data_IF_642426118541
#
_entry.id   IF_642426118541
#
_cell.length_a   1.000
_cell.length_b   1.000
_cell.length_c   1.000
_cell.angle_alpha   90.00
_cell.angle_beta   90.00
_cell.angle_gamma   90.00
#
_symmetry.space_group_name_H-M   'P 1'
#
loop_
_entity.id
_entity.type
_entity.pdbx_description
1 polymer ?
#
# COMPACT_ATOMS: atom_id res chain seq x y z
N UNK A 1 -12.28 -18.11 -11.74
CA UNK A 1 -13.84 -17.77 -10.69
C UNK A 1 -14.37 -18.51 -10.71
N UNK A 2 -14.65 -19.39 -11.34
CA UNK A 2 -15.54 -20.52 -10.77
C UNK A 2 -14.95 -21.96 -10.39
N UNK A 3 -13.39 -21.71 -10.32
CA UNK A 3 -12.46 -22.74 -9.79
C UNK A 3 -12.50 -22.67 -8.26
N UNK A 4 -11.99 -20.97 -8.17
CA UNK A 4 -11.75 -20.35 -6.80
C UNK A 4 -12.62 -20.26 -6.01
N UNK A 5 -14.19 -20.08 -6.25
CA UNK A 5 -15.36 -20.08 -5.45
C UNK A 5 -15.58 -21.45 -5.45
N UNK A 6 -15.43 -22.37 -5.68
CA UNK A 6 -15.33 -24.23 -5.68
C UNK A 6 -14.42 -24.23 -4.50
N UNK A 7 -13.35 -23.75 -4.53
CA UNK A 7 -12.19 -24.16 -3.52
C UNK A 7 -12.22 -23.50 -2.60
N UNK A 8 -13.28 -22.07 -2.54
CA UNK A 8 -13.46 -21.60 -1.27
C UNK A 8 -14.24 -22.47 -0.38
N UNK A 9 -15.56 -23.11 -1.35
CA UNK A 9 -16.58 -23.56 -0.19
C UNK A 9 -16.59 -24.58 -0.03
N UNK A 10 -15.24 -25.43 -0.94
CA UNK A 10 -14.52 -26.59 -0.04
C UNK A 10 -13.82 -26.29 0.97
N UNK A 11 -13.43 -25.30 1.51
CA UNK A 11 -12.77 -25.44 2.47
C UNK A 11 -13.55 -24.63 3.54
N UNK A 12 -14.71 -23.91 3.47
CA UNK A 12 -15.16 -24.04 4.33
C UNK A 12 -16.12 -25.29 4.53
N UNK A 13 -16.40 -26.08 3.95
CA UNK A 13 -16.95 -27.21 4.27
C UNK A 13 -16.06 -28.13 5.50
N UNK A 14 -14.44 -28.10 4.28
CA UNK A 14 -13.75 -29.09 5.37
C UNK A 14 -13.28 -28.84 6.88
N UNK A 15 -13.59 -27.00 6.90
CA UNK A 15 -13.12 -26.62 8.28
C UNK A 15 -14.70 -26.99 9.18
N UNK A 16 -15.79 -27.34 8.96
CA UNK A 16 -16.71 -28.04 9.45
C UNK A 16 -16.68 -29.23 10.11
N UNK A 17 -15.82 -29.94 9.49
CA UNK A 17 -15.58 -31.30 10.01
C UNK A 17 -14.42 -31.86 10.54
N UNK A 18 -13.45 -30.59 10.83
CA UNK A 18 -12.34 -30.78 11.71
C UNK A 18 -12.83 -30.81 13.26
N UNK A 19 -12.24 -32.02 14.00
CA UNK A 19 -12.58 -32.21 15.17
C UNK A 19 -11.97 -31.36 16.04
N UNK A 20 -11.73 -30.37 16.56
CA UNK A 20 -10.88 -28.56 16.72
C UNK A 20 -11.22 -29.12 18.61
N UNK A 21 -10.52 -29.32 19.45
CA UNK A 21 -10.40 -29.51 20.64
C UNK A 21 -11.61 -28.31 21.28
N UNK A 22 -12.50 -28.44 21.96
CA UNK A 22 -13.79 -27.06 22.38
C UNK A 22 -13.58 -26.03 22.25
N UNK A 23 -13.03 -25.16 20.81
CA UNK A 23 -13.12 -23.68 20.64
C UNK A 23 -14.61 -23.58 20.86
N UNK A 24 -14.65 -22.26 20.93
CA UNK A 24 -16.16 -21.48 21.02
C UNK A 24 -17.08 -21.80 19.81
N UNK A 25 -18.23 -21.96 19.68
CA UNK A 25 -19.11 -21.79 18.62
C UNK A 25 -18.47 -20.54 17.57
N UNK A 26 -18.12 -19.55 18.39
CA UNK A 26 -18.05 -18.35 17.40
C UNK A 26 -16.71 -18.29 16.99
N UNK A 27 -15.35 -18.97 17.51
CA UNK A 27 -14.19 -19.15 17.07
C UNK A 27 -14.10 -19.92 15.70
N UNK A 28 -15.11 -20.65 15.81
CA UNK A 28 -14.91 -21.81 14.56
C UNK A 28 -16.15 -20.91 13.35
N UNK A 29 -16.67 -19.82 13.70
CA UNK A 29 -17.44 -18.90 13.06
C UNK A 29 -16.85 -17.91 11.77
N UNK A 30 -15.06 -17.43 13.12
CA UNK A 30 -14.46 -16.66 12.31
C UNK A 30 -13.46 -17.49 11.42
N UNK A 31 -12.88 -18.85 11.63
CA UNK A 31 -12.14 -19.72 10.85
C UNK A 31 -13.36 -19.51 9.36
N UNK A 32 -14.66 -20.41 9.66
CA UNK A 32 -15.29 -19.80 8.06
C UNK A 32 -15.44 -18.96 7.19
N UNK A 33 -15.79 -17.91 8.54
CA UNK A 33 -15.66 -16.05 7.59
C UNK A 33 -14.09 -15.90 7.14
N UNK A 34 -12.92 -16.39 7.95
CA UNK A 34 -11.84 -15.79 6.95
C UNK A 34 -11.77 -17.27 5.72
N UNK A 35 -12.18 -18.55 5.53
CA UNK A 35 -12.21 -19.02 4.74
C UNK A 35 -12.61 -18.33 3.32
N UNK A 36 -13.91 -17.92 3.81
CA UNK A 36 -15.28 -16.79 2.63
C UNK A 36 -14.04 -15.70 2.39
N UNK A 37 -13.74 -15.02 3.06
CA UNK A 37 -12.21 -13.78 2.75
C UNK A 37 -11.62 -13.80 2.13
N UNK A 38 -10.89 -15.37 1.99
CA UNK A 38 -9.75 -15.67 1.13
C UNK A 38 -10.49 -16.01 0.00
N UNK A 39 -11.75 -16.82 -0.34
CA UNK A 39 -12.05 -16.89 -1.69
C UNK A 39 -12.76 -15.55 -2.61
N UNK A 40 -12.51 -14.75 -1.42
CA UNK A 40 -13.36 -13.48 -2.12
C UNK A 40 -15.03 -13.12 -2.19
N UNK A 41 -15.40 -14.02 -1.41
CA UNK A 41 -16.81 -13.99 -0.85
C UNK A 41 -16.97 -12.77 0.44
N UNK A 42 -16.65 -11.49 0.04
CA UNK A 42 -16.56 -10.27 1.02
C UNK A 42 -17.91 -10.37 1.67
N UNK A 43 -19.51 -10.52 1.24
CA UNK A 43 -20.68 -10.26 1.68
C UNK A 43 -20.69 -11.19 2.83
N UNK A 44 -20.15 -12.64 2.38
CA UNK A 44 -21.07 -13.62 2.73
C UNK A 44 -19.79 -13.91 4.26
N UNK A 45 -18.78 -13.31 4.10
CA UNK A 45 -18.02 -13.29 4.77
C UNK A 45 -18.32 -12.12 6.53
N UNK A 46 -18.47 -10.93 5.64
CA UNK A 46 -18.90 -9.98 6.72
C UNK A 46 -20.23 -10.52 7.17
N UNK A 47 -21.58 -11.36 6.70
CA UNK A 47 -22.68 -12.16 7.36
C UNK A 47 -22.08 -12.82 8.84
N UNK A 48 -21.01 -13.91 7.79
CA UNK A 48 -20.69 -14.84 9.36
C UNK A 48 -19.58 -14.37 10.90
N UNK A 49 -19.01 -12.96 10.27
CA UNK A 49 -18.84 -12.47 11.54
C UNK A 49 -19.43 -12.18 12.11
N UNK A 50 -20.48 -11.37 11.57
CA UNK A 50 -21.46 -10.64 12.63
C UNK A 50 -22.03 -11.60 13.19
N UNK A 51 -22.54 -13.01 12.92
CA UNK A 51 -22.65 -14.22 13.50
C UNK A 51 -21.86 -14.24 15.01
N UNK A 52 -20.48 -14.66 14.35
CA UNK A 52 -19.01 -14.60 15.48
C UNK A 52 -19.53 -13.40 16.68
N UNK A 53 -19.51 -12.73 15.96
CA UNK A 53 -19.78 -11.34 17.70
C UNK A 53 -21.15 -11.19 18.17
N UNK A 54 -22.00 -11.43 17.49
CA UNK A 54 -23.47 -11.83 17.95
C UNK A 54 -23.80 -13.28 19.22
N UNK A 55 -22.42 -14.41 18.84
CA UNK A 55 -22.62 -15.41 20.03
C UNK A 55 -21.06 -14.93 21.15
N UNK A 56 -20.42 -14.02 20.67
CA UNK A 56 -19.17 -13.76 21.09
C UNK A 56 -18.79 -12.28 21.01
N UNK A 57 -19.66 -11.39 22.01
CA UNK A 57 -19.36 -9.75 21.87
C UNK A 57 -17.72 -9.34 21.82
N UNK A 58 -16.77 -10.15 22.33
CA UNK A 58 -15.85 -10.34 22.56
C UNK A 58 -14.33 -10.77 21.67
N UNK A 59 -15.13 -11.70 21.00
CA UNK A 59 -14.20 -12.13 19.80
C UNK A 59 -13.50 -11.25 19.03
N UNK A 60 -12.34 -11.13 19.54
CA UNK A 60 -11.43 -10.14 18.47
C UNK A 60 -11.38 -10.19 16.89
N UNK A 61 -11.26 -11.78 16.97
CA UNK A 61 -11.06 -12.32 15.28
C UNK A 61 -12.14 -12.01 14.55
N UNK A 62 -13.35 -11.56 15.09
CA UNK A 62 -14.26 -11.25 14.10
C UNK A 62 -14.52 -10.13 13.82
N UNK A 63 -13.93 -9.09 14.93
CA UNK A 63 -13.46 -7.69 14.53
C UNK A 63 -13.01 -7.53 13.46
N UNK A 64 -11.81 -8.08 13.61
CA UNK A 64 -10.39 -7.79 12.50
C UNK A 64 -10.85 -8.89 11.43
N UNK A 65 -11.73 -9.50 11.09
CA UNK A 65 -11.83 -9.86 10.12
C UNK A 65 -12.88 -9.48 9.11
N UNK A 66 -14.08 -8.73 10.07
CA UNK A 66 -15.27 -7.77 9.67
C UNK A 66 -14.46 -6.69 9.34
N UNK A 67 -13.61 -5.84 9.87
CA UNK A 67 -13.31 -4.50 9.18
C UNK A 67 -12.70 -5.02 7.94
N UNK A 68 -11.82 -6.19 8.30
CA UNK A 68 -10.75 -6.15 6.85
C UNK A 68 -12.01 -6.59 5.27
N UNK A 69 -12.75 -7.58 5.74
CA UNK A 69 -13.91 -7.67 4.82
C UNK A 69 -14.62 -6.40 4.57
N UNK A 70 -15.24 -5.80 5.41
CA UNK A 70 -15.36 -4.15 4.28
C UNK A 70 -14.74 -3.39 4.02
N UNK A 71 -12.91 -3.19 4.36
CA UNK A 71 -12.14 -2.76 3.36
C UNK A 71 -11.70 -3.29 1.91
N UNK A 72 -12.14 -4.60 2.01
CA UNK A 72 -11.99 -5.21 0.50
C UNK A 72 -13.56 -4.73 -0.43
N UNK A 73 -14.76 -4.85 0.03
CA UNK A 73 -16.03 -4.06 0.29
C UNK A 73 -15.99 -2.17 0.23
N UNK A 74 -14.30 -1.56 0.10
CA UNK A 74 -14.57 -0.20 0.06
C UNK A 74 -15.72 0.32 1.26
N UNK A 75 -16.41 -0.28 2.23
CA UNK A 75 -17.13 0.06 3.34
C UNK A 75 -16.49 0.21 4.38
N UNK A 76 -15.38 1.90 3.89
CA UNK A 76 -14.44 1.95 4.59
C UNK A 76 -15.29 2.75 6.19
N UNK A 77 -16.37 3.18 6.26
CA UNK A 77 -17.43 3.85 7.57
C UNK A 77 -18.03 2.71 8.19
N UNK A 78 -17.96 1.52 7.91
CA UNK A 78 -18.23 0.43 8.44
C UNK A 78 -17.09 -0.02 8.87
N UNK A 79 -15.93 -0.12 8.14
CA UNK A 79 -14.66 -0.75 8.66
C UNK A 79 -14.28 0.30 10.30
N UNK A 80 -14.24 1.40 10.04
CA UNK A 80 -13.74 2.50 10.89
C UNK A 80 -14.64 1.70 12.49
N UNK A 81 -15.74 2.09 11.90
CA UNK A 81 -17.28 1.62 13.29
C UNK A 81 -16.56 0.36 13.50
N UNK A 82 -16.36 -0.74 13.41
CA UNK A 82 -16.00 -1.78 13.77
C UNK A 82 -14.70 -1.95 14.21
N UNK A 83 -13.62 -0.92 13.77
CA UNK A 83 -11.87 -1.01 14.38
C UNK A 83 -12.67 -0.24 15.98
N UNK A 84 -13.13 0.96 15.87
CA UNK A 84 -13.57 1.29 17.31
C UNK A 84 -14.53 0.43 18.06
N UNK A 85 -15.07 -0.13 17.85
CA UNK A 85 -15.33 -1.06 19.08
C UNK A 85 -14.25 -2.24 18.96
N UNK A 86 -13.83 -2.74 18.21
CA UNK A 86 -12.28 -3.47 19.09
C UNK A 86 -11.48 -2.94 19.86
N UNK A 87 -11.21 -1.68 19.89
CA UNK A 87 -10.00 -0.98 20.71
C UNK A 87 -10.85 -0.62 22.19
N UNK A 88 -12.40 -0.67 22.41
CA UNK A 88 -12.65 -0.36 23.22
C UNK A 88 -12.93 -2.60 23.98
N UNK A 89 -12.43 -3.03 23.47
CA UNK A 89 -12.48 -4.14 24.00
C UNK A 89 -10.82 -4.43 24.10
N UNK A 90 -10.01 -3.95 23.23
CA UNK A 90 -8.76 -4.23 23.28
C UNK A 90 -7.68 -2.77 23.10
N UNK A 91 -7.05 -2.31 23.72
CA UNK A 91 -6.53 -1.48 23.07
C UNK A 91 -5.07 -1.19 23.32
N UNK A 92 -4.03 -2.02 23.32
CA UNK A 92 -3.15 -2.68 23.72
C UNK A 92 -2.16 -3.21 22.20
N UNK A 93 -2.64 -3.47 21.30
CA UNK A 93 -2.25 -3.88 20.19
C UNK A 93 -2.32 -2.75 19.06
N UNK A 94 -1.11 -2.51 18.73
CA UNK A 94 -0.39 -1.65 17.68
C UNK A 94 -1.59 -1.75 16.20
N UNK A 95 -1.62 -3.21 15.94
CA UNK A 95 -2.34 -3.80 14.71
C UNK A 95 -3.61 -2.55 14.55
N UNK A 96 -4.48 -3.06 15.56
CA UNK A 96 -5.79 -2.13 15.66
C UNK A 96 -6.11 -0.89 14.80
N UNK A 97 -4.94 -0.20 15.64
CA UNK A 97 -4.81 1.86 15.48
C UNK A 97 -4.17 1.50 14.21
N UNK A 98 -2.77 1.01 13.82
CA UNK A 98 -2.72 1.10 12.29
C UNK A 98 -3.91 0.55 11.19
N UNK A 99 -4.54 -0.60 10.95
CA UNK A 99 -5.66 -0.68 10.71
C UNK A 99 -6.35 -0.06 10.29
N UNK A 100 -6.95 0.94 11.89
CA UNK A 100 -8.08 2.20 11.93
C UNK A 100 -7.32 3.49 11.18
N UNK A 101 -5.82 3.69 11.16
CA UNK A 101 -5.56 4.83 10.49
C UNK A 101 -5.49 4.32 9.27
N UNK A 102 -5.18 3.39 8.35
CA UNK A 102 -5.70 2.83 7.31
C UNK A 102 -6.85 3.20 6.53
N UNK A 103 -7.76 2.55 7.57
CA UNK A 103 -8.95 2.74 7.36
C UNK A 103 -10.09 4.79 6.69
N UNK A 104 -8.98 5.35 7.60
CA UNK A 104 -9.29 6.93 7.95
C UNK A 104 -8.36 7.29 6.15
N UNK A 105 -7.29 6.92 6.21
CA UNK A 105 -6.85 7.19 4.66
C UNK A 105 -7.75 6.83 3.93
N UNK A 106 -7.93 5.51 3.65
CA UNK A 106 -8.55 5.42 2.57
C UNK A 106 -10.12 5.80 2.87
N UNK A 107 -10.84 6.35 3.67
CA UNK A 107 -12.29 7.22 3.48
C UNK A 107 -11.90 8.42 3.21
N UNK A 108 -10.72 9.12 2.62
CA UNK A 108 -10.45 10.63 2.67
C UNK A 108 -10.14 12.10 4.02
N UNK A 109 -9.65 10.73 5.03
CA UNK A 109 -10.01 11.83 6.47
C UNK A 109 -8.25 11.46 7.18
N UNK A 110 -7.34 12.13 6.45
CA UNK A 110 -5.76 12.41 6.85
C UNK A 110 -5.47 12.40 8.34
N UNK A 111 -6.20 13.76 8.38
CA UNK A 111 -6.42 13.87 9.80
C UNK A 111 -6.84 13.36 11.21
N UNK A 112 -7.88 12.34 11.09
CA UNK A 112 -7.65 11.71 11.99
C UNK A 112 -6.71 9.96 11.59
N UNK A 113 -6.50 10.11 10.68
CA UNK A 113 -5.74 8.78 10.12
C UNK A 113 -4.23 8.94 11.28
N UNK A 114 -3.54 10.39 10.96
CA UNK A 114 -2.68 10.56 11.89
C UNK A 114 -2.97 10.60 13.28
N UNK A 115 -3.53 10.46 14.14
CA UNK A 115 -4.36 10.32 15.45
C UNK A 115 -4.03 9.10 15.89
N UNK A 116 -4.77 8.01 14.97
CA UNK A 116 -4.43 6.61 15.27
C UNK A 116 -2.86 5.92 14.63
N UNK A 117 -2.29 6.68 13.53
CA UNK A 117 -0.97 5.69 13.54
C UNK A 117 -0.22 6.43 14.31
N UNK A 118 -0.14 7.85 15.00
CA UNK A 118 0.70 8.05 16.35
C UNK A 118 0.43 6.50 17.23
N UNK A 119 -0.81 6.80 17.68
CA UNK A 119 -1.10 5.72 18.93
C UNK A 119 -0.23 4.13 18.34
N UNK A 120 -0.80 3.85 16.90
CA UNK A 120 0.13 2.25 16.71
C UNK A 120 1.37 2.39 17.15
N UNK A 121 2.53 4.00 16.77
CA UNK A 121 3.46 3.77 16.71
C UNK A 121 3.98 4.17 18.20
N UNK A 122 3.26 4.62 19.20
CA UNK A 122 3.55 4.78 20.27
C UNK A 122 3.55 3.10 21.04
N UNK A 123 2.69 2.40 20.31
CA UNK A 123 2.30 0.75 21.08
C UNK A 123 3.56 0.28 20.27
N UNK A 124 4.11 0.12 19.35
CA UNK A 124 4.81 -0.59 18.83
C UNK A 124 5.61 0.59 17.93
N UNK A 125 7.33 1.00 18.09
CA UNK A 125 7.83 2.05 17.60
C UNK A 125 8.69 1.03 16.23
N UNK A 126 8.80 -0.32 16.19
CA UNK A 126 9.06 -0.73 14.66
C UNK A 126 7.99 -1.03 14.21
N UNK A 127 6.65 -0.40 14.22
CA UNK A 127 5.94 -0.91 13.16
C UNK A 127 6.29 0.05 12.03
N UNK A 128 7.25 -0.41 10.81
CA UNK A 128 7.58 0.59 9.98
C UNK A 128 6.69 1.21 9.02
N UNK A 129 5.41 0.00 8.94
CA UNK A 129 4.59 0.42 7.68
C UNK A 129 3.26 1.58 8.66
N UNK A 130 3.23 1.55 10.21
CA UNK A 130 2.72 2.56 10.36
C UNK A 130 3.20 3.87 10.51
N UNK A 131 4.17 3.95 10.16
CA UNK A 131 5.26 5.14 9.77
C UNK A 131 5.59 5.67 8.04
N UNK A 132 5.10 4.74 7.94
CA UNK A 132 5.05 4.82 6.32
C UNK A 132 3.49 5.62 6.13
N UNK A 133 3.12 4.93 6.70
CA UNK A 133 1.34 5.85 6.18
C UNK A 133 1.27 6.68 7.13
N UNK A 134 1.73 7.03 8.35
CA UNK A 134 2.06 8.50 8.64
C UNK A 134 2.83 9.30 8.12
N UNK A 135 4.18 9.31 7.35
CA UNK A 135 4.18 9.89 6.28
C UNK A 135 3.06 10.36 5.08
N UNK A 136 2.58 9.71 4.55
CA UNK A 136 1.69 9.65 3.36
C UNK A 136 0.14 10.59 4.07
N UNK A 137 -0.36 10.54 5.78
CA UNK A 137 -1.16 11.21 6.16
C UNK A 137 -0.80 12.50 6.18
N UNK A 138 0.85 12.79 6.61
CA UNK A 138 1.22 14.68 6.59
C UNK A 138 1.35 14.83 5.24
N UNK A 139 1.83 14.09 4.49
CA UNK A 139 1.86 14.94 2.96
C UNK A 139 -0.20 14.72 2.32
N UNK A 140 -0.76 14.05 2.59
CA UNK A 140 -1.95 14.34 2.19
C UNK A 140 -2.88 15.80 2.93
N UNK A 141 -2.30 15.86 4.34
CA UNK A 141 -2.21 17.40 5.17
C UNK A 141 -1.62 18.40 4.69
N UNK A 142 -0.85 18.18 3.66
CA UNK A 142 0.38 19.15 3.22
C UNK A 142 1.08 19.50 3.51
N UNK A 143 1.88 18.86 5.01
CA UNK A 143 2.62 18.76 6.00
C UNK A 143 3.92 18.53 5.57
N UNK A 144 4.64 18.37 4.23
CA UNK A 144 5.69 18.03 3.51
C UNK A 144 6.93 17.74 4.52
N UNK A 145 7.64 18.63 5.04
CA UNK A 145 8.32 18.36 6.13
C UNK A 145 8.79 17.63 7.08
N UNK A 146 7.38 17.66 7.90
CA UNK A 146 6.73 16.43 8.42
C UNK A 146 6.83 14.98 7.77
N UNK A 147 6.50 14.67 6.81
CA UNK A 147 6.49 13.36 6.23
C UNK A 147 8.22 13.18 5.43
N UNK A 148 8.65 14.49 5.02
CA UNK A 148 10.22 14.29 4.60
C UNK A 148 11.21 13.76 5.66
N UNK A 149 11.51 14.49 6.62
CA UNK A 149 11.07 13.65 8.38
C UNK A 149 11.54 12.64 8.61
N UNK A 150 9.78 11.71 8.54
CA UNK A 150 9.62 10.64 8.81
C UNK A 150 10.53 9.64 8.01
N UNK A 151 10.77 9.57 5.92
CA UNK A 151 11.33 9.21 5.26
C UNK A 151 12.49 8.92 5.54
N UNK A 152 13.42 10.08 5.83
CA UNK A 152 14.76 10.53 6.09
C UNK A 152 14.98 9.50 7.19
N UNK A 153 14.24 9.63 8.28
CA UNK A 153 14.25 8.52 10.02
C UNK A 153 14.28 7.07 9.49
N UNK A 154 13.54 6.73 8.74
CA UNK A 154 12.93 5.17 8.10
C UNK A 154 14.20 4.70 7.72
N UNK A 155 14.46 5.83 6.26
CA UNK A 155 15.82 5.26 5.17
C UNK A 155 17.29 5.04 6.09
N UNK A 156 17.01 5.65 7.64
CA UNK A 156 18.88 5.91 8.11
C UNK A 156 18.21 4.57 9.22
N UNK A 157 17.47 4.30 9.94
CA UNK A 157 17.42 3.38 10.67
C UNK A 157 17.30 2.13 9.96
N UNK A 158 16.85 2.33 8.83
CA UNK A 158 16.59 0.85 8.44
C UNK A 158 17.32 1.01 6.72
N UNK A 159 17.75 0.83 6.17
CA UNK A 159 18.61 1.06 5.25
C UNK A 159 18.02 0.05 4.32
N UNK A 160 17.17 -1.03 4.29
CA UNK A 160 16.91 -1.92 3.60
C UNK A 160 15.38 -1.97 3.91
N UNK A 161 14.63 -0.94 4.24
CA UNK A 161 12.98 -0.92 3.92
C UNK A 161 13.11 -0.26 2.76
N UNK A 162 12.78 -0.55 1.64
CA UNK A 162 12.93 0.09 0.46
C UNK A 162 11.35 0.84 0.05
N UNK A 163 10.64 0.15 0.89
CA UNK A 163 9.46 1.24 0.06
C UNK A 163 9.28 2.63 1.14
N UNK A 164 10.34 2.92 2.07
CA UNK A 164 10.57 4.23 2.49
C UNK A 164 11.42 5.15 1.30
N UNK A 165 12.51 4.82 0.19
CA UNK A 165 12.97 5.55 -0.35
C UNK A 165 11.77 4.97 -1.73
N UNK A 166 11.29 4.83 -1.68
CA UNK A 166 10.18 4.67 -3.06
C UNK A 166 9.45 5.58 -2.63
N UNK A 167 8.40 5.53 -1.63
CA UNK A 167 7.32 6.59 -1.07
C UNK A 167 8.03 8.38 -0.77
N UNK A 168 9.45 8.57 -0.33
CA UNK A 168 10.05 9.37 -0.73
C UNK A 168 10.09 10.09 -1.92
N UNK A 169 10.79 9.22 -2.71
CA UNK A 169 11.20 10.06 -4.00
C UNK A 169 9.37 10.13 -5.06
N UNK A 170 8.68 9.36 -4.78
CA UNK A 170 7.38 9.28 -5.24
C UNK A 170 6.74 11.02 -4.78
N UNK A 171 7.04 11.19 -3.17
CA UNK A 171 6.55 12.52 -2.93
C UNK A 171 7.31 13.80 -3.71
N UNK A 172 8.50 13.42 -3.38
CA UNK A 172 9.43 14.57 -4.14
C UNK A 172 9.30 14.67 -5.85
N UNK A 173 8.66 13.90 -6.34
CA UNK A 173 8.56 14.33 -7.82
C UNK A 173 7.00 14.81 -7.77
N UNK A 174 6.00 14.59 -6.95
CA UNK A 174 4.86 14.83 -6.56
C UNK A 174 5.37 16.43 -6.22
N UNK A 175 6.04 17.26 -5.31
CA UNK A 175 7.04 18.41 -4.94
C UNK A 175 7.27 19.11 -6.17
N UNK A 176 7.76 18.32 -7.50
CA UNK A 176 8.27 18.96 -8.25
C UNK A 176 10.19 18.82 -8.41
N UNK A 177 10.77 18.21 -7.46
CA UNK A 177 11.85 18.04 -6.75
C UNK A 177 12.60 16.83 -7.37
N UNK A 178 12.45 17.10 -9.15
CA UNK A 178 13.49 15.85 -9.83
C UNK A 178 14.46 15.15 -9.36
N UNK A 179 15.50 16.20 -8.76
CA UNK A 179 16.51 16.06 -8.77
C UNK A 179 16.58 14.98 -7.58
N UNK A 180 16.58 14.93 -6.52
CA UNK A 180 16.38 14.81 -5.12
C UNK A 180 15.86 13.31 -5.68
N UNK A 181 13.98 13.58 -6.10
CA UNK A 181 13.86 12.22 -6.08
C UNK A 181 14.01 11.09 -7.61
N UNK A 182 15.28 11.66 -8.22
CA UNK A 182 15.56 10.48 -9.38
C UNK A 182 16.92 10.26 -7.99
N UNK A 183 18.00 10.75 -7.28
CA UNK A 183 18.60 10.53 -6.04
C UNK A 183 18.35 9.37 -5.20
N UNK A 184 17.09 9.93 -5.00
CA UNK A 184 16.90 8.94 -3.99
C UNK A 184 15.88 7.13 -4.86
N UNK A 185 15.79 7.33 -5.94
CA UNK A 185 15.21 6.16 -6.60
C UNK A 185 16.83 5.46 -7.32
N UNK A 186 17.68 6.01 -7.50
CA UNK A 186 19.37 5.68 -7.32
C UNK A 186 19.31 4.96 -6.22
N UNK A 187 19.39 5.28 -5.09
CA UNK A 187 19.61 4.56 -3.80
C UNK A 187 19.01 3.70 -3.79
N UNK A 188 17.80 3.68 -3.91
CA UNK A 188 16.74 2.53 -3.84
C UNK A 188 17.41 1.10 -5.20
N UNK A 189 17.72 1.56 -6.23
CA UNK A 189 17.89 0.42 -7.67
C UNK A 189 19.39 0.27 -6.95
N UNK A 190 20.47 1.11 -5.98
CA UNK A 190 21.42 0.47 -5.70
C UNK A 190 21.60 -1.13 -5.03
N UNK A 191 20.24 -1.29 -4.13
CA UNK A 191 20.01 -1.66 -3.23
C UNK A 191 19.22 -2.99 -3.82
N UNK A 192 18.22 -2.34 -4.66
CA UNK A 192 17.46 -4.00 -5.28
C UNK A 192 17.19 -3.43 -6.50
N UNK A 193 18.29 -3.39 -7.55
CA UNK A 193 18.58 -3.58 -8.97
C UNK A 193 17.16 -4.02 -9.92
N UNK A 194 16.62 -4.98 -9.48
CA UNK A 194 15.23 -5.63 -9.86
C UNK A 194 13.68 -4.63 -9.47
N UNK A 195 14.46 -3.57 -8.68
CA UNK A 195 13.01 -2.91 -8.68
C UNK A 195 12.68 -2.05 -9.39
N UNK A 196 11.55 -2.37 -11.04
CA UNK A 196 11.37 -1.92 -11.82
C UNK A 196 10.50 -0.70 -11.81
N UNK A 197 9.95 -0.36 -10.96
CA UNK A 197 9.30 1.03 -10.51
C UNK A 197 9.99 2.03 -10.37
N UNK A 198 11.28 2.19 -9.69
CA UNK A 198 12.17 3.31 -9.15
C UNK A 198 12.91 3.40 -10.80
N UNK A 199 13.20 2.50 -11.73
CA UNK A 199 13.66 2.89 -12.97
C UNK A 199 12.51 3.59 -13.50
N UNK A 200 11.17 3.37 -13.69
CA UNK A 200 10.15 4.20 -14.51
C UNK A 200 10.43 5.58 -14.06
N UNK A 201 10.92 5.18 -12.02
CA UNK A 201 10.37 6.53 -11.60
C UNK A 201 12.03 7.23 -12.21
N UNK A 202 13.06 7.42 -12.14
CA UNK A 202 14.59 7.74 -12.13
C UNK A 202 14.40 8.43 -14.17
N UNK A 203 13.50 7.37 -14.58
CA UNK A 203 13.45 7.65 -16.34
C UNK A 203 12.25 8.95 -16.27
N UNK A 204 11.14 9.08 -15.81
CA UNK A 204 10.08 10.29 -15.33
C UNK A 204 10.59 11.59 -14.80
N UNK A 205 11.35 11.47 -14.15
CA UNK A 205 12.27 12.34 -13.23
C UNK A 205 12.83 13.47 -14.13
N UNK A 206 13.84 12.48 -15.15
CA UNK A 206 14.91 12.95 -16.27
C UNK A 206 14.27 13.46 -16.99
N UNK A 207 13.32 13.62 -17.78
CA UNK A 207 11.90 13.85 -18.44
C UNK A 207 11.87 15.27 -18.00
N UNK A 208 11.15 14.82 -16.82
CA UNK A 208 10.32 16.44 -16.38
C UNK A 208 11.81 17.48 -15.99
N UNK A 209 13.12 16.67 -16.02
CA UNK A 209 14.23 17.86 -16.11
C UNK A 209 14.38 18.35 -17.56
N UNK A 210 14.00 17.87 -18.34
CA UNK A 210 14.12 17.41 -20.13
C UNK A 210 15.64 17.15 -20.47
N UNK A 211 16.00 16.46 -19.85
CA UNK A 211 17.33 15.36 -19.52
C UNK A 211 17.36 13.93 -20.45
N UNK A 212 16.86 14.30 -21.77
CA UNK A 212 15.54 13.26 -22.44
C UNK A 212 16.67 11.79 -22.98
N UNK A 213 18.12 12.00 -23.56
CA UNK A 213 18.94 11.01 -23.43
C UNK A 213 19.00 10.29 -22.26
N UNK A 214 18.68 10.82 -20.87
CA UNK A 214 18.69 10.01 -19.83
C UNK A 214 18.00 8.96 -19.32
N UNK A 215 16.23 10.00 -19.89
CA UNK A 215 15.17 9.53 -19.89
C UNK A 215 15.05 8.17 -20.47
N UNK A 216 15.17 8.47 -21.74
CA UNK A 216 15.22 7.27 -22.31
C UNK A 216 16.23 6.18 -22.35
N UNK A 217 17.17 6.60 -21.51
CA UNK A 217 18.04 5.08 -21.20
C UNK A 217 17.48 4.23 -20.10
N UNK A 218 16.78 4.99 -18.87
CA UNK A 218 15.78 4.69 -17.96
C UNK A 218 14.53 4.10 -18.09
N UNK A 219 14.27 4.88 -19.20
CA UNK A 219 12.66 3.90 -19.37
C UNK A 219 13.03 3.25 -20.49
N UNK A 220 14.29 2.19 -20.75
CA UNK A 220 14.53 1.46 -21.66
C UNK A 220 14.89 0.01 -20.35
N UNK A 221 15.77 0.44 -19.67
CA UNK A 221 16.18 -0.22 -18.39
C UNK A 221 14.77 -0.52 -17.52
N UNK A 222 13.62 -0.06 -17.37
CA UNK A 222 12.05 -0.17 -16.85
C UNK A 222 11.52 -1.46 -17.89
N UNK A 223 11.84 -0.97 -19.36
CA UNK A 223 11.04 -1.96 -20.29
C UNK A 223 11.88 -3.66 -20.15
N UNK A 224 12.94 -3.56 -19.60
CA UNK A 224 13.87 -5.21 -20.38
C UNK A 224 13.56 -5.72 -18.72
N UNK A 225 13.13 -4.99 -17.59
CA UNK A 225 12.60 -5.36 -16.36
C UNK A 225 10.92 -5.79 -16.02
N UNK A 226 10.12 -5.10 -16.96
CA UNK A 226 8.62 -5.21 -17.19
C UNK A 226 8.10 -4.55 -18.49
N UNK A 227 8.48 -5.96 -19.20
CA UNK A 227 7.68 -5.77 -20.42
C UNK A 227 6.19 -5.68 -21.11
N UNK A 228 5.72 -6.01 -20.35
CA UNK A 228 3.78 -5.57 -20.21
C UNK A 228 3.17 -5.58 -19.22
N UNK A 229 2.37 -4.32 -19.58
CA UNK A 229 2.25 -3.29 -18.26
C UNK A 229 1.20 -2.08 -18.87
N UNK A 230 0.37 -1.16 -18.26
CA UNK A 230 0.06 -0.04 -19.10
C UNK A 230 1.60 1.03 -18.40
N UNK A 231 2.30 0.66 -17.41
CA UNK A 231 3.21 1.76 -18.09
C UNK A 231 4.33 1.17 -18.73
N UNK A 232 4.21 0.31 -19.25
CA UNK A 232 5.28 -0.59 -20.43
C UNK A 232 4.76 0.13 -21.33
N UNK A 233 3.94 0.20 -21.96
CA UNK A 233 2.69 1.14 -23.05
C UNK A 233 3.49 2.54 -22.92
N UNK A 234 2.87 3.27 -21.56
CA UNK A 234 3.50 4.35 -21.46
C UNK A 234 5.17 4.69 -22.09
N UNK A 235 5.78 4.04 -21.25
CA UNK A 235 7.38 4.18 -21.55
C UNK A 235 7.58 3.87 -23.10
N UNK A 236 7.18 3.17 -23.67
CA UNK A 236 7.26 3.07 -25.17
C UNK A 236 7.13 4.19 -26.17
N UNK A 237 5.76 4.64 -25.89
CA UNK A 237 5.64 5.70 -26.40
C UNK A 237 6.18 7.21 -25.63
N UNK A 238 6.36 7.23 -24.84
CA UNK A 238 7.26 8.38 -24.32
C UNK A 238 8.96 8.55 -25.26
N UNK A 239 9.48 7.46 -24.97
CA UNK A 239 10.74 7.19 -26.19
C UNK A 239 10.38 7.29 -27.23
N UNK A 240 9.26 7.32 -27.83
CA UNK A 240 9.49 7.68 -29.17
C UNK A 240 8.61 8.95 -29.63
N UNK A 241 7.89 9.28 -28.46
CA UNK A 241 8.32 11.17 -28.59
C UNK A 241 9.28 11.61 -28.29
N UNK A 242 9.93 11.24 -27.31
CA UNK A 242 11.19 11.81 -26.74
C UNK A 242 12.76 12.17 -27.92
N UNK A 243 12.44 11.10 -28.58
CA UNK A 243 13.38 10.83 -29.67
C UNK A 243 13.44 11.95 -30.76
N UNK A 244 12.06 12.07 -30.69
CA UNK A 244 11.32 13.25 -32.14
C UNK A 244 11.76 14.46 -31.64
N UNK A 245 11.69 14.67 -29.81
CA UNK A 245 11.70 16.17 -29.62
C UNK A 245 13.08 16.24 -29.67
N UNK A 246 14.17 15.40 -29.34
CA UNK A 246 15.38 15.41 -29.24
C UNK A 246 16.08 16.04 -30.60
N UNK A 247 15.93 15.29 -31.82
CA UNK A 247 16.41 15.48 -32.98
C UNK A 247 15.61 16.61 -33.51
N UNK A 248 14.34 16.91 -33.20
CA UNK A 248 14.05 18.36 -33.50
C UNK A 248 15.03 19.93 -33.14
N UNK A 249 15.46 19.08 -32.05
CA UNK A 249 16.68 19.96 -31.37
C UNK A 249 17.72 20.27 -31.23
N UNK A 250 18.30 19.00 -32.41
CA UNK A 250 19.68 18.86 -32.92
C UNK A 250 19.76 19.59 -33.92
N UNK A 251 18.61 19.43 -34.94
CA UNK A 251 19.00 20.24 -36.28
C UNK A 251 18.61 21.74 -36.30
N UNK A 252 17.92 22.17 -35.30
CA UNK A 252 18.15 23.62 -35.09
C UNK A 252 19.05 24.37 -34.58
N UNK A 253 20.10 23.21 -34.14
CA UNK A 253 21.85 24.47 -33.72
C UNK A 253 22.55 23.61 -34.96
N UNK A 254 22.47 22.67 -35.87
CA UNK A 254 22.79 22.80 -36.56
C UNK A 254 22.69 23.80 -38.06
N UNK A 255 21.64 24.07 -37.76
CA UNK A 255 21.08 25.78 -39.17
C UNK A 255 21.51 27.11 -38.90
N UNK A 256 22.45 27.10 -38.05
CA UNK A 256 23.22 28.27 -37.19
C UNK A 256 24.69 28.35 -37.17
#
# INVERSE_FOLDING_TARGET
MQIEVKAGKNLAKAVNGMTVPERSRSYRLCVKADALRFAKMYQDAVQTYLEAIMLDRNEIKAYLGLASAYKYLKEYKKAISTLLKLIKIDDKNDEYFFELGVCYLSNGQPAEAIQYLVKAIIINRENLEAQIQLAIAHELVEEEDLSLMIYNKLIETNPDFLKAYYNKAAMLMGMGDYMEASRTFFQLVKRNPDYYKAYLGIAMSFDKMAKYKDAIRYYKKFLELKKFSEDSVFARNRINELRNEYFSKENKFTLV
#
